data_IF_108307508547
#
_entry.id   IF_108307508547
#
_cell.length_a   1.000
_cell.length_b   1.000
_cell.length_c   1.000
_cell.angle_alpha   90.00
_cell.angle_beta   90.00
_cell.angle_gamma   90.00
#
_symmetry.space_group_name_H-M   'P 1'
#
loop_
_entity.id
_entity.type
_entity.pdbx_description
1 polymer ?
#
# COMPACT_ATOMS: atom_id res chain seq x y z
N UNK A 1 -2.82 -10.66 -16.75
CA UNK A 1 -2.93 -9.87 -15.87
C UNK A 1 -3.47 -10.22 -14.86
N UNK A 2 -3.15 -9.59 -13.51
CA UNK A 2 -3.77 -10.12 -12.24
C UNK A 2 -5.41 -9.23 -12.23
N UNK A 3 -6.26 -10.35 -11.43
CA UNK A 3 -7.63 -9.32 -11.10
C UNK A 3 -7.63 -8.34 -10.31
N UNK A 4 -8.45 -7.21 -9.89
CA UNK A 4 -8.04 -6.23 -9.32
C UNK A 4 -8.22 -6.83 -7.51
N UNK A 5 -8.73 -7.97 -7.31
CA UNK A 5 -9.15 -8.96 -6.02
C UNK A 5 -7.56 -9.17 -5.99
N UNK A 6 -7.17 -9.86 -7.35
CA UNK A 6 -5.61 -10.37 -6.63
C UNK A 6 -4.58 -9.15 -6.35
N UNK A 7 -4.71 -8.26 -6.68
CA UNK A 7 -3.41 -7.11 -6.32
C UNK A 7 -4.08 -7.06 -4.71
N UNK A 8 -5.04 -6.86 -4.40
CA UNK A 8 -5.66 -6.61 -2.64
C UNK A 8 -4.97 -7.27 -2.01
N UNK A 9 -4.89 -8.68 -2.55
CA UNK A 9 -4.80 -10.28 -1.59
C UNK A 9 -3.38 -9.86 -1.51
N UNK A 10 -2.30 -9.94 -3.07
CA UNK A 10 -1.16 -9.47 -2.79
C UNK A 10 -0.83 -8.46 -2.06
N UNK A 11 -1.70 -7.78 -1.74
CA UNK A 11 -1.12 -6.12 -0.82
C UNK A 11 -1.35 -6.87 0.18
N UNK A 12 -2.28 -7.42 0.97
CA UNK A 12 -2.71 -7.81 2.02
C UNK A 12 -1.33 -8.91 2.52
N UNK A 13 -0.78 -9.57 2.07
CA UNK A 13 -0.04 -10.53 2.19
C UNK A 13 1.75 -9.67 2.15
N UNK A 14 1.51 -8.90 1.14
CA UNK A 14 3.15 -7.90 1.44
C UNK A 14 2.95 -7.18 2.98
N UNK A 15 1.85 -6.72 3.01
CA UNK A 15 1.99 -5.86 4.18
C UNK A 15 2.24 -6.98 5.84
N UNK A 16 1.66 -7.74 5.66
CA UNK A 16 2.18 -8.86 7.19
C UNK A 16 3.32 -9.33 6.99
N UNK A 17 3.63 -9.84 5.54
CA UNK A 17 5.26 -10.31 5.42
C UNK A 17 6.15 -9.26 5.72
N UNK A 18 6.03 -7.86 5.45
CA UNK A 18 7.08 -6.75 5.47
C UNK A 18 6.62 -6.58 7.33
N UNK A 19 5.43 -6.94 7.95
CA UNK A 19 5.94 -6.62 9.03
C UNK A 19 6.53 -7.75 9.88
N UNK A 20 6.60 -8.96 9.64
CA UNK A 20 7.32 -10.07 10.13
C UNK A 20 8.40 -9.96 9.73
N UNK A 21 8.87 -9.71 8.91
CA UNK A 21 10.36 -8.93 8.42
C UNK A 21 11.08 -8.35 9.66
N UNK A 22 10.45 -7.11 9.86
CA UNK A 22 10.61 -6.23 10.58
C UNK A 22 10.34 -7.00 12.63
N UNK A 23 9.89 -8.01 12.35
CA UNK A 23 10.08 -8.61 13.91
C UNK A 23 8.58 -8.74 14.54
N UNK A 24 7.57 -8.07 13.97
CA UNK A 24 6.22 -8.25 14.18
C UNK A 24 5.50 -9.44 13.69
N UNK A 25 5.37 -10.53 14.16
CA UNK A 25 4.71 -11.80 13.54
C UNK A 25 3.18 -11.62 13.06
N UNK A 26 2.75 -11.79 11.99
CA UNK A 26 1.17 -11.49 11.50
C UNK A 26 0.07 -12.64 12.65
N UNK A 27 -1.59 -11.93 12.84
CA UNK A 27 -1.79 -12.52 13.58
C UNK A 27 -2.26 -14.08 13.89
N UNK A 28 -2.82 -14.11 15.05
CA UNK A 28 -3.14 -15.33 15.02
C UNK A 28 -3.96 -16.27 14.40
N UNK A 29 -3.38 -17.73 13.77
CA UNK A 29 -4.73 -17.70 12.20
C UNK A 29 -4.47 -17.61 11.22
N UNK A 30 -3.46 -16.27 10.84
CA UNK A 30 -3.12 -15.69 9.53
C UNK A 30 -2.55 -16.79 8.92
N UNK A 31 -3.28 -17.20 7.69
CA UNK A 31 -2.63 -17.93 6.66
C UNK A 31 -2.59 -17.43 5.40
N UNK A 32 -0.72 -17.01 4.78
CA UNK A 32 -1.20 -16.45 3.53
C UNK A 32 -1.47 -17.14 2.52
N UNK A 33 -1.32 -18.74 2.45
CA UNK A 33 -1.86 -19.53 0.73
C UNK A 33 -3.56 -19.34 1.09
N UNK A 34 -4.46 -19.01 2.05
CA UNK A 34 -5.89 -18.52 1.98
C UNK A 34 -5.87 -17.37 1.52
N UNK A 35 -5.60 -16.27 1.50
CA UNK A 35 -5.22 -14.94 0.94
C UNK A 35 -6.10 -15.04 -0.07
N UNK A 36 -5.36 -15.62 -1.46
CA UNK A 36 -6.00 -15.85 -2.95
C UNK A 36 -7.86 -16.33 -2.73
N UNK A 37 -8.51 -16.80 -2.07
CA UNK A 37 -10.10 -17.08 -1.46
C UNK A 37 -10.23 -15.20 -1.42
N UNK A 38 -10.10 -14.68 -0.95
CA UNK A 38 -10.43 -13.19 -0.64
C UNK A 38 -11.03 -12.44 -1.92
N UNK A 39 -9.78 -13.01 -2.83
CA UNK A 39 -10.41 -12.02 -4.18
C UNK A 39 -11.45 -12.13 -4.72
N UNK A 40 -12.89 -12.57 -4.73
CA UNK A 40 -13.60 -12.56 -5.06
C UNK A 40 -14.86 -12.37 -3.79
N UNK A 41 -14.26 -11.83 -2.66
CA UNK A 41 -15.23 -11.82 -1.95
C UNK A 41 -14.65 -10.16 -1.20
N UNK A 42 -15.21 -8.98 -2.07
CA UNK A 42 -15.04 -7.86 -2.13
C UNK A 42 -14.93 -7.41 -0.20
N UNK A 43 -16.37 -7.62 0.45
CA UNK A 43 -16.36 -7.06 1.89
C UNK A 43 -15.43 -7.44 2.36
N UNK A 44 -14.98 -8.55 2.59
CA UNK A 44 -13.93 -9.18 3.20
C UNK A 44 -12.47 -8.66 2.91
N UNK A 45 -12.68 -8.68 1.64
CA UNK A 45 -11.04 -8.23 0.94
C UNK A 45 -10.52 -7.05 1.77
N UNK A 46 -12.04 -6.38 1.69
CA UNK A 46 -11.66 -4.51 2.12
C UNK A 46 -11.24 -4.60 3.61
N UNK A 47 -12.19 -5.74 4.48
CA UNK A 47 -11.82 -5.35 5.71
C UNK A 47 -10.60 -5.87 6.27
N UNK A 48 -9.91 -7.05 5.28
CA UNK A 48 -8.68 -7.65 5.45
C UNK A 48 -7.61 -6.47 5.07
N UNK A 49 -7.73 -5.69 3.95
CA UNK A 49 -6.69 -4.98 3.81
C UNK A 49 -6.16 -3.87 4.54
N UNK A 50 -7.90 -3.49 5.35
CA UNK A 50 -7.42 -2.23 6.11
C UNK A 50 -6.64 -2.49 7.29
N UNK A 51 -7.09 -4.32 8.06
CA UNK A 51 -6.38 -4.59 9.17
C UNK A 51 -4.85 -4.80 8.87
N UNK A 52 -4.59 -5.40 7.62
CA UNK A 52 -3.39 -5.08 6.85
C UNK A 52 -2.53 -4.03 7.01
N UNK A 53 -2.97 -3.23 6.72
CA UNK A 53 -2.14 -1.71 6.77
C UNK A 53 -2.44 -1.58 8.49
N UNK A 54 -3.42 -1.24 9.08
CA UNK A 54 -3.08 -1.36 10.57
C UNK A 54 -2.00 -1.73 11.06
N UNK A 55 -1.74 -3.42 10.76
CA UNK A 55 -0.86 -4.00 11.55
C UNK A 55 0.77 -3.69 11.14
N UNK A 56 0.91 -3.37 9.84
CA UNK A 56 2.02 -2.64 9.39
C UNK A 56 2.31 -1.26 9.54
N UNK A 57 1.40 -0.70 9.78
CA UNK A 57 1.62 0.62 10.30
C UNK A 57 1.65 0.80 12.17
N UNK A 58 1.26 -0.31 12.62
CA UNK A 58 2.10 -0.53 13.73
C UNK A 58 3.11 -1.03 14.57
N UNK A 59 3.59 -2.04 13.62
CA UNK A 59 4.92 -2.48 13.35
C UNK A 59 6.01 -1.26 12.84
N UNK A 60 5.49 -0.54 12.28
CA UNK A 60 6.65 0.60 11.57
C UNK A 60 6.81 1.43 12.67
N UNK A 61 5.33 2.09 13.44
CA UNK A 61 5.48 3.44 14.50
C UNK A 61 6.16 2.44 15.82
N UNK A 62 6.48 1.10 15.99
CA UNK A 62 7.14 0.90 16.85
C UNK A 62 9.09 0.48 16.91
N UNK A 63 9.41 1.06 15.58
CA UNK A 63 10.81 0.91 15.39
C UNK A 63 11.12 2.31 15.46
N UNK A 64 12.55 2.34 16.03
CA UNK A 64 13.85 3.40 16.42
C UNK A 64 14.30 4.15 15.42
N UNK A 65 14.24 5.13 15.00
CA UNK A 65 14.75 5.53 13.70
C UNK A 65 15.96 5.85 14.00
N UNK A 66 16.77 5.45 15.04
CA UNK A 66 17.92 5.23 15.06
C UNK A 66 18.87 4.42 14.91
N UNK A 67 17.72 3.11 14.23
CA UNK A 67 18.33 1.89 13.79
C UNK A 67 18.07 1.94 12.55
N UNK A 68 17.99 3.03 11.45
CA UNK A 68 17.80 3.20 10.12
C UNK A 68 19.14 2.89 9.31
N UNK A 69 20.19 2.69 9.57
CA UNK A 69 21.41 2.32 9.03
C UNK A 69 21.49 0.89 9.71
N UNK A 70 21.05 -0.09 10.53
CA UNK A 70 21.29 -1.14 10.48
C UNK A 70 20.99 -2.42 9.90
N UNK A 71 21.82 -3.37 10.08
CA UNK A 71 21.28 -4.49 8.87
C UNK A 71 19.59 -4.61 8.97
N UNK A 72 19.33 -4.95 8.06
CA UNK A 72 18.23 -5.79 7.72
C UNK A 72 18.06 -6.81 6.55
N UNK A 73 16.74 -7.88 7.19
CA UNK A 73 16.78 -8.46 5.56
C UNK A 73 15.45 -8.71 5.43
N UNK A 74 14.89 -7.91 4.10
CA UNK A 74 13.83 -7.93 3.14
C UNK A 74 13.61 -8.68 2.17
N UNK A 75 12.50 -10.06 2.15
CA UNK A 75 12.29 -10.69 1.43
C UNK A 75 13.73 -11.50 0.93
N UNK A 76 14.58 -11.91 1.55
CA UNK A 76 15.50 -12.27 1.21
C UNK A 76 16.51 -11.79 1.08
N UNK A 77 16.85 -10.51 0.80
CA UNK A 77 17.79 -9.70 0.18
C UNK A 77 18.22 -8.91 1.24
N UNK A 78 19.27 -8.95 1.50
CA UNK A 78 20.46 -7.97 2.70
C UNK A 78 20.03 -6.52 2.43
N UNK A 79 20.06 -5.73 3.34
CA UNK A 79 19.84 -3.91 2.89
C UNK A 79 20.45 -3.25 4.46
N UNK A 80 19.99 -2.12 5.04
CA UNK A 80 19.45 -1.61 6.18
C UNK A 80 18.08 -1.16 6.35
N UNK A 81 17.80 -0.91 7.66
CA UNK A 81 16.53 -0.39 7.92
C UNK A 81 15.73 0.39 6.95
N UNK A 82 16.27 1.63 6.90
CA UNK A 82 16.42 2.28 5.35
C UNK A 82 16.27 1.58 4.42
N UNK A 83 17.11 0.99 3.49
CA UNK A 83 16.84 0.41 2.43
C UNK A 83 15.61 -0.16 2.37
N UNK A 84 15.92 -0.88 3.50
CA UNK A 84 14.24 -1.95 3.24
C UNK A 84 12.85 -1.26 2.90
N UNK A 85 12.90 -0.18 3.92
CA UNK A 85 11.85 0.95 3.64
C UNK A 85 11.63 1.60 2.35
N UNK A 86 12.78 2.15 1.48
CA UNK A 86 13.05 2.29 0.21
C UNK A 86 12.18 1.64 -0.87
N UNK A 87 12.71 0.14 -0.34
CA UNK A 87 12.16 -1.18 -1.68
C UNK A 87 10.70 -1.09 -1.07
N UNK A 88 10.14 -0.74 0.07
CA UNK A 88 8.46 -1.67 0.57
C UNK A 88 8.00 0.08 -0.17
N UNK A 89 8.20 1.11 -0.28
CA UNK A 89 7.89 2.46 -0.61
C UNK A 89 7.49 2.21 -2.14
N UNK A 90 8.60 1.72 -2.70
CA UNK A 90 9.06 1.60 -4.38
C UNK A 90 7.66 0.62 -4.65
N UNK A 91 7.32 -0.02 -3.88
CA UNK A 91 6.45 -1.65 -4.09
C UNK A 91 5.22 -1.35 -3.84
N UNK A 92 4.98 -0.15 -3.19
CA UNK A 92 3.58 0.09 -2.72
C UNK A 92 3.22 1.36 -4.06
N UNK A 93 4.55 1.87 -4.20
CA UNK A 93 4.26 3.13 -5.41
C UNK A 93 3.70 2.23 -6.71
N UNK A 94 4.46 1.07 -7.25
CA UNK A 94 4.05 -0.16 -8.37
C UNK A 94 2.21 -0.44 -7.84
N UNK A 95 1.55 -0.51 -6.77
CA UNK A 95 0.55 -1.37 -6.68
C UNK A 95 -0.31 -0.26 -6.57
N UNK A 96 -0.13 0.82 -6.00
CA UNK A 96 -1.20 2.14 -6.20
C UNK A 96 -1.13 2.65 -7.50
N UNK A 97 -0.05 2.52 -8.10
CA UNK A 97 -0.13 2.90 -9.91
C UNK A 97 -0.89 1.85 -10.85
N UNK A 98 -0.99 0.71 -10.38
CA UNK A 98 -1.92 -0.21 -10.90
C UNK A 98 -3.27 0.08 -10.40
N UNK A 99 -3.54 0.32 -9.40
CA UNK A 99 -5.11 0.45 -8.67
C UNK A 99 -5.73 1.65 -9.45
N UNK A 100 -4.27 2.96 -9.54
CA UNK A 100 -5.30 3.64 -10.34
C UNK A 100 -5.42 3.67 -11.83
N UNK A 101 -5.17 3.02 -12.78
CA UNK A 101 -5.24 2.04 -13.75
C UNK A 101 -6.24 1.85 -13.88
N UNK A 102 -6.43 0.54 -12.99
CA UNK A 102 -8.00 0.10 -12.91
C UNK A 102 -9.15 0.93 -12.54
N UNK A 103 -8.80 1.53 -11.76
CA UNK A 103 -10.62 2.46 -11.49
C UNK A 103 -10.75 3.63 -12.49
N UNK A 104 -9.71 4.05 -13.29
CA UNK A 104 -10.02 4.80 -14.73
C UNK A 104 -10.64 3.95 -15.96
N UNK A 105 -10.21 2.41 -15.48
CA UNK A 105 -10.82 1.65 -17.05
C UNK A 105 -12.05 1.59 -16.10
N UNK A 106 -12.29 1.67 -15.31
CA UNK A 106 -13.81 0.87 -14.67
C UNK A 106 -14.41 2.24 -14.06
N UNK A 107 -14.41 3.31 -14.94
CA UNK A 107 -15.09 4.91 -14.56
C UNK A 107 -15.04 5.34 -13.36
N UNK A 108 -14.00 4.96 -12.47
CA UNK A 108 -13.74 5.63 -10.97
C UNK A 108 -12.60 6.51 -11.03
N UNK A 109 -13.21 7.70 -10.64
CA UNK A 109 -12.31 9.03 -10.37
C UNK A 109 -11.50 8.52 -9.41
N UNK A 110 -10.08 8.21 -9.14
CA UNK A 110 -9.47 8.44 -8.08
C UNK A 110 -10.01 9.91 -6.93
N UNK A 111 -10.07 9.69 -5.61
CA UNK A 111 -10.67 11.11 -4.87
C UNK A 111 -10.07 12.44 -5.02
N UNK A 112 -8.39 12.22 -4.83
CA UNK A 112 -7.53 13.45 -5.54
C UNK A 112 -7.50 13.75 -6.48
N UNK A 113 -7.71 13.14 -7.38
CA UNK A 113 -8.23 13.45 -8.74
C UNK A 113 -9.12 14.51 -9.05
N UNK A 114 -10.56 14.45 -8.14
CA UNK A 114 -11.70 15.26 -7.97
C UNK A 114 -11.11 16.43 -6.83
N UNK A 115 -10.96 16.17 -6.15
CA UNK A 115 -10.19 17.39 -4.99
C UNK A 115 -9.11 18.21 -6.21
N UNK A 116 -8.25 17.80 -6.60
CA UNK A 116 -7.31 18.21 -7.68
C UNK A 116 -8.10 18.98 -9.11
N UNK A 117 -9.21 18.60 -9.17
CA UNK A 117 -9.96 19.30 -10.49
C UNK A 117 -10.71 20.42 -9.80
N UNK A 118 -11.26 20.22 -8.86
CA UNK A 118 -11.88 21.29 -7.93
C UNK A 118 -11.19 22.29 -7.14
N UNK A 119 -10.09 22.17 -7.27
CA UNK A 119 -9.00 23.67 -7.06
C UNK A 119 -8.73 23.76 -7.80
N UNK A 120 -8.40 23.40 -9.33
CA UNK A 120 -8.26 24.02 -10.67
C UNK A 120 -9.58 25.06 -11.15
N UNK A 121 -10.78 24.58 -10.62
CA UNK A 121 -11.74 25.18 -11.46
C UNK A 121 -12.09 26.61 -10.33
N UNK A 122 -11.56 26.51 -9.04
CA UNK A 122 -11.64 27.21 -8.21
C UNK A 122 -10.31 28.75 -8.51
N UNK A 123 -9.69 28.50 -9.13
CA UNK A 123 -8.09 29.05 -9.46
C UNK A 123 -9.40 30.42 -10.40
N UNK A 124 -9.04 31.89 -10.00
CA UNK A 124 -9.56 32.80 -10.55
C UNK A 124 -8.31 32.94 -11.94
N UNK A 125 -9.15 33.03 -12.92
CA UNK A 125 -8.46 33.24 -14.49
C UNK A 125 -7.46 34.32 -14.38
N UNK A 126 -6.51 34.18 -14.27
CA UNK A 126 -5.70 35.02 -14.57
C UNK A 126 -5.77 36.14 -16.10
N UNK A 127 -6.67 37.10 -15.47
CA UNK A 127 -6.92 38.25 -16.10
C UNK A 127 -5.55 38.93 -16.87
N UNK A 128 -5.54 38.64 -18.44
CA UNK A 128 -4.46 39.19 -19.22
C UNK A 128 -4.73 40.48 -18.92
N UNK A 129 -3.06 41.06 -18.68
CA UNK A 129 -2.51 42.41 -18.53
C UNK A 129 -2.78 43.10 -19.64
N UNK A 130 -3.16 43.96 -19.47
CA UNK A 130 -3.43 45.09 -20.56
C UNK A 130 -2.44 45.91 -21.17
#
# INVERSE_FOLDING_TARGET
>A
MRSVGEVFTHIIGANYGVARALGTPPPNGFDFKALGALSNDKPKAVQALKDSFAHLRNATLALNDGDADKPQKMFGRQSTLRGSFTMIIGHFGEHLGQSIAYARVNGVVPPWTEEAQQQQQQKPADKPKR
#
